data_IF_731155204660
#
_entry.id   IF_731155204660
#
_cell.length_a   1.000
_cell.length_b   1.000
_cell.length_c   1.000
_cell.angle_alpha   90.00
_cell.angle_beta   90.00
_cell.angle_gamma   90.00
#
_symmetry.space_group_name_H-M   'P 1'
#
loop_
_entity.id
_entity.type
_entity.pdbx_description
1 polymer ?
#
# COMPACT_ATOMS: atom_id res chain seq x y z
N UNK A 1 -7.98 27.73 -1.00
CA UNK A 1 -8.19 26.68 -0.18
C UNK A 1 -6.94 26.49 0.55
N UNK A 2 -6.20 27.07 1.80
CA UNK A 2 -4.80 26.76 2.07
C UNK A 2 -5.08 25.29 2.40
N UNK A 3 -3.59 24.41 1.08
CA UNK A 3 -3.47 23.09 1.49
C UNK A 3 -2.82 23.16 2.40
N UNK A 4 -3.31 22.43 3.48
CA UNK A 4 -2.51 21.67 4.69
C UNK A 4 -1.66 20.51 4.36
N UNK A 5 -0.77 20.71 4.25
CA UNK A 5 0.17 19.74 4.16
C UNK A 5 0.44 19.30 5.31
N UNK A 6 0.48 17.53 5.24
CA UNK A 6 0.83 16.65 6.37
C UNK A 6 1.96 15.71 5.90
N UNK A 7 2.80 15.83 6.76
CA UNK A 7 3.98 15.04 6.18
C UNK A 7 4.16 13.91 7.51
N UNK A 8 3.85 12.56 6.96
CA UNK A 8 4.24 11.14 7.70
C UNK A 8 5.06 10.49 7.15
N UNK A 9 6.20 10.09 7.71
CA UNK A 9 6.99 8.90 6.67
C UNK A 9 6.78 7.71 7.31
N UNK A 10 6.83 6.65 6.77
CA UNK A 10 6.20 5.43 6.89
C UNK A 10 6.83 4.26 7.20
N UNK A 11 7.14 3.28 8.10
CA UNK A 11 7.58 2.36 8.26
C UNK A 11 7.40 1.03 7.41
N UNK A 12 8.42 0.50 6.95
CA UNK A 12 8.21 -0.79 5.85
C UNK A 12 7.19 -1.75 6.06
N UNK A 13 7.11 -1.74 7.57
CA UNK A 13 5.79 -2.65 8.21
C UNK A 13 4.79 -2.07 8.05
N UNK A 14 4.73 -0.54 8.14
CA UNK A 14 3.61 0.24 8.08
C UNK A 14 3.08 -0.12 7.13
N UNK A 15 3.72 -0.01 5.63
CA UNK A 15 3.71 -0.21 4.07
C UNK A 15 3.09 -0.95 4.15
N UNK A 16 3.80 -2.00 4.30
CA UNK A 16 2.96 -3.66 4.29
C UNK A 16 1.69 -3.56 4.82
N UNK A 17 1.49 -3.49 5.95
CA UNK A 17 0.20 -3.61 7.00
C UNK A 17 -1.30 -2.84 5.80
N UNK A 18 -0.41 -1.65 5.51
CA UNK A 18 -1.27 -0.55 4.87
C UNK A 18 -1.51 -1.10 3.45
N UNK A 19 -1.06 -1.71 2.65
CA UNK A 19 -1.27 -2.57 1.37
C UNK A 19 -2.16 -3.84 1.20
N UNK A 20 -1.84 -4.98 2.54
CA UNK A 20 -2.92 -5.78 2.42
C UNK A 20 -4.08 -4.84 2.92
N UNK A 21 -4.47 -4.23 3.89
CA UNK A 21 -5.67 -3.60 4.06
C UNK A 21 -6.14 -2.90 2.70
N UNK A 22 -6.08 -1.83 2.38
CA UNK A 22 -6.08 -1.19 1.36
C UNK A 22 -6.72 -2.87 0.25
N UNK A 23 -5.93 -3.67 0.42
CA UNK A 23 -6.08 -4.77 -1.04
C UNK A 23 -7.80 -5.48 -0.47
N UNK A 24 -7.82 -5.28 0.96
CA UNK A 24 -9.03 -6.14 1.11
C UNK A 24 -9.93 -5.84 1.23
N UNK A 25 -9.74 -4.28 0.96
CA UNK A 25 -10.84 -3.38 1.21
C UNK A 25 -10.90 -2.42 -0.16
N UNK A 26 -10.52 -3.23 -1.37
CA UNK A 26 -10.46 -2.67 -3.02
C UNK A 26 -12.02 -2.66 -3.33
N UNK A 27 -12.97 -3.04 -3.20
CA UNK A 27 -14.44 -2.85 -3.59
C UNK A 27 -14.92 -1.70 -2.65
N UNK A 28 -14.51 -1.61 -2.05
CA UNK A 28 -15.32 -0.42 -1.59
C UNK A 28 -14.07 0.78 -0.63
N UNK A 29 -13.07 0.87 -1.41
CA UNK A 29 -11.96 2.00 -1.55
C UNK A 29 -12.84 2.91 -2.04
N UNK A 30 -12.41 4.38 -1.17
CA UNK A 30 -12.80 5.61 -2.41
C UNK A 30 -11.81 6.00 -3.09
N UNK A 31 -12.22 6.62 -4.72
CA UNK A 31 -11.04 6.87 -5.67
C UNK A 31 -10.27 7.77 -5.17
N UNK A 32 -10.30 8.37 -4.12
CA UNK A 32 -9.44 9.74 -3.92
C UNK A 32 -8.26 8.62 -3.18
N UNK A 33 -8.48 7.43 -2.56
CA UNK A 33 -6.91 6.79 -2.11
C UNK A 33 -6.49 5.39 -2.91
N UNK A 34 -7.28 5.65 -4.93
CA UNK A 34 -6.63 4.48 -5.66
C UNK A 34 -5.16 4.80 -5.69
N UNK A 35 -5.08 6.47 -5.13
CA UNK A 35 -3.63 6.91 -6.03
C UNK A 35 -2.45 5.98 -4.91
N UNK A 36 -3.07 6.05 -3.93
CA UNK A 36 -2.49 5.97 -2.65
C UNK A 36 -2.17 4.58 -2.28
N UNK A 37 -3.02 3.76 -2.86
CA UNK A 37 -2.79 2.51 -3.03
C UNK A 37 -1.49 1.60 -4.31
N UNK A 38 -2.11 2.37 -5.04
CA UNK A 38 -0.76 2.39 -6.22
C UNK A 38 0.49 2.23 -5.88
N UNK A 39 0.79 3.91 -5.31
CA UNK A 39 1.94 4.01 -4.92
C UNK A 39 2.87 2.99 -3.46
N UNK A 40 1.72 2.53 -2.78
CA UNK A 40 2.01 2.00 -2.06
C UNK A 40 2.79 0.11 -2.24
N UNK A 41 1.63 -0.56 -3.48
CA UNK A 41 1.86 -1.51 -3.75
C UNK A 41 3.44 -1.55 -4.96
N UNK A 42 3.76 0.06 -5.44
CA UNK A 42 4.82 0.24 -6.16
C UNK A 42 6.19 0.00 -5.38
N UNK A 43 5.63 0.83 -4.13
CA UNK A 43 6.65 0.46 -3.12
C UNK A 43 7.16 -0.90 -2.32
N UNK A 44 5.93 -2.12 -2.42
CA UNK A 44 6.61 -3.42 -2.17
C UNK A 44 7.04 -4.22 -3.37
N UNK A 45 6.54 -3.74 -4.60
CA UNK A 45 7.40 -4.63 -6.07
C UNK A 45 8.41 -3.69 -5.79
N UNK A 46 9.14 -2.48 -5.75
CA UNK A 46 10.40 -2.26 -5.73
C UNK A 46 11.36 -2.92 -4.72
N UNK A 47 10.55 -2.83 -3.58
CA UNK A 47 11.09 -3.29 -1.96
C UNK A 47 11.75 -5.01 -2.18
N UNK A 48 10.79 -5.52 -2.93
CA UNK A 48 10.92 -6.94 -3.04
C UNK A 48 10.98 -7.50 -4.80
N UNK A 49 11.59 -8.89 -4.67
CA UNK A 49 11.59 -9.55 -5.54
C UNK A 49 9.98 -10.15 -6.31
N UNK A 50 9.57 -10.65 -7.34
CA UNK A 50 8.79 -11.02 -7.58
C UNK A 50 7.83 -11.62 -7.07
N UNK A 51 9.11 -13.30 -6.26
CA UNK A 51 8.75 -14.39 -6.02
C UNK A 51 8.44 -14.24 -4.62
N UNK A 52 9.13 -12.94 -3.93
CA UNK A 52 8.77 -12.09 -2.67
C UNK A 52 7.35 -12.03 -2.27
N UNK A 53 6.89 -10.96 -3.53
CA UNK A 53 5.40 -10.33 -3.66
C UNK A 53 4.82 -11.26 -3.35
N UNK A 54 5.01 -12.42 -4.11
CA UNK A 54 3.58 -13.39 -4.55
C UNK A 54 3.40 -13.92 -3.58
N UNK A 55 4.89 -13.82 -2.59
CA UNK A 55 4.22 -14.67 -1.24
C UNK A 55 3.80 -13.68 -0.42
N UNK A 56 4.08 -12.29 -0.10
CA UNK A 56 3.95 -11.54 0.55
C UNK A 56 2.25 -11.29 0.35
N UNK A 57 1.88 -11.54 -1.05
CA UNK A 57 0.71 -11.29 -1.52
C UNK A 57 -0.48 -12.94 -1.36
N UNK A 58 0.01 -13.60 -1.26
CA UNK A 58 -0.61 -14.95 -1.45
C UNK A 58 -0.68 -15.50 -0.18
N UNK A 59 0.48 -15.48 0.78
CA UNK A 59 0.44 -16.55 2.01
C UNK A 59 0.22 -15.78 3.19
N UNK A 60 -0.73 -14.38 3.18
CA UNK A 60 -1.24 -14.03 3.97
C UNK A 60 -2.38 -14.22 3.59
N UNK A 61 -2.54 -15.17 4.87
CA UNK A 61 -3.51 -16.20 5.27
C UNK A 61 -3.96 -16.35 6.27
#
# INVERSE_FOLDING_TARGET
MMEQTFRYDFSEDEIKALVLLLRENEATLPGCLENLMLNLQNCIYDSMTIDEAEKFFNESI
#
